data_IF_280892085903
#
_entry.id   IF_280892085903
#
_cell.length_a   1.000
_cell.length_b   1.000
_cell.length_c   1.000
_cell.angle_alpha   90.00
_cell.angle_beta   90.00
_cell.angle_gamma   90.00
#
_symmetry.space_group_name_H-M   'P 1'
#
loop_
_entity.id
_entity.type
_entity.pdbx_description
1 polymer ?
#
# COMPACT_ATOMS: atom_id res chain seq x y z
N UNK A 1 16.83 -8.68 -11.88
CA UNK A 1 16.75 -7.63 -12.14
C UNK A 1 17.21 -6.92 -13.16
N UNK A 2 17.26 -6.18 -11.88
CA UNK A 2 17.30 -5.46 -12.79
C UNK A 2 18.55 -4.77 -13.17
N UNK A 3 18.53 -4.40 -14.21
CA UNK A 3 19.58 -3.90 -14.98
C UNK A 3 19.72 -2.75 -14.41
N UNK A 4 18.77 -1.96 -13.91
CA UNK A 4 18.82 -0.56 -13.23
C UNK A 4 19.73 -0.61 -12.42
N UNK A 5 20.43 -1.70 -11.43
CA UNK A 5 21.39 -1.35 -10.39
C UNK A 5 22.44 -1.25 -10.81
N UNK A 6 22.73 -1.23 -12.41
CA UNK A 6 24.16 -1.40 -12.98
C UNK A 6 24.71 0.08 -12.88
N UNK A 7 23.47 1.00 -12.64
CA UNK A 7 23.79 2.19 -13.31
C UNK A 7 24.26 3.05 -12.17
N UNK A 8 24.56 4.47 -12.25
CA UNK A 8 25.78 4.90 -12.01
C UNK A 8 24.82 5.70 -10.78
N UNK A 9 26.44 6.30 -9.59
CA UNK A 9 25.70 6.34 -8.34
C UNK A 9 24.34 7.51 -8.70
N UNK A 10 24.55 8.19 -9.88
CA UNK A 10 23.69 9.61 -9.64
C UNK A 10 22.15 8.98 -9.58
N UNK A 11 21.93 8.42 -10.46
CA UNK A 11 20.61 7.59 -11.06
C UNK A 11 20.11 6.83 -9.78
N UNK A 12 21.12 6.32 -8.64
CA UNK A 12 20.29 5.89 -7.63
C UNK A 12 19.37 6.63 -6.48
N UNK A 13 20.42 7.66 -6.76
CA UNK A 13 19.79 9.09 -5.66
C UNK A 13 18.48 9.44 -7.16
N UNK A 14 18.14 9.46 -8.00
CA UNK A 14 17.27 9.79 -8.58
C UNK A 14 16.28 8.94 -8.45
N UNK A 15 16.64 7.58 -8.22
CA UNK A 15 15.44 6.39 -8.39
C UNK A 15 14.92 6.50 -6.97
N UNK A 16 15.87 6.99 -6.14
CA UNK A 16 15.02 6.85 -4.57
C UNK A 16 14.18 7.71 -4.44
N UNK A 17 14.04 9.24 -5.31
CA UNK A 17 13.15 10.02 -5.05
C UNK A 17 11.59 9.69 -6.10
N UNK A 18 12.18 9.13 -7.16
CA UNK A 18 11.03 8.19 -8.04
C UNK A 18 10.42 7.11 -7.30
N UNK A 19 11.66 6.22 -6.82
CA UNK A 19 11.14 4.71 -6.04
C UNK A 19 9.93 5.35 -5.25
N UNK A 20 9.97 6.50 -4.09
CA UNK A 20 9.13 6.83 -3.44
C UNK A 20 8.09 7.47 -4.21
N UNK A 21 7.37 7.87 -5.32
CA UNK A 21 6.41 8.32 -6.04
C UNK A 21 5.95 7.40 -6.53
N UNK A 22 6.63 6.19 -6.96
CA UNK A 22 6.22 4.86 -7.69
C UNK A 22 5.72 4.21 -6.34
N UNK A 23 5.96 3.73 -5.71
CA UNK A 23 5.62 3.21 -4.37
C UNK A 23 4.16 3.63 -3.65
N UNK A 24 4.43 5.34 -3.59
CA UNK A 24 2.84 5.73 -3.47
C UNK A 24 1.73 5.44 -3.84
N UNK A 25 2.37 5.54 -5.45
CA UNK A 25 1.65 5.31 -6.37
C UNK A 25 0.95 3.99 -6.48
N UNK A 26 1.56 2.48 -6.62
CA UNK A 26 1.67 1.49 -6.42
C UNK A 26 0.54 0.98 -5.30
N UNK A 27 1.16 1.39 -3.94
CA UNK A 27 -0.03 1.28 -2.80
C UNK A 27 -1.25 1.53 -3.09
N UNK A 28 -1.56 3.01 -3.31
CA UNK A 28 -2.60 3.03 -4.06
C UNK A 28 -3.42 2.24 -4.51
N UNK A 29 -2.84 1.89 -6.15
CA UNK A 29 -3.40 1.09 -6.46
C UNK A 29 -3.57 -0.12 -5.83
N UNK A 30 -2.61 -0.94 -5.45
CA UNK A 30 -3.18 -1.90 -4.56
C UNK A 30 -3.91 -1.81 -3.45
N UNK A 31 -3.97 -0.88 -3.00
CA UNK A 31 -5.99 -0.74 -2.05
C UNK A 31 -6.53 -0.89 -2.45
N UNK A 32 -6.85 0.18 -4.12
CA UNK A 32 -8.08 -0.12 -4.71
C UNK A 32 -8.19 -1.42 -5.18
N UNK A 33 -7.25 -1.95 -5.65
CA UNK A 33 -7.43 -3.48 -6.13
C UNK A 33 -8.26 -4.36 -4.94
N UNK A 34 -7.66 -3.82 -3.86
CA UNK A 34 -7.99 -5.15 -2.78
C UNK A 34 -9.58 -4.71 -2.46
N UNK A 35 -9.68 -3.18 -2.55
CA UNK A 35 -11.04 -2.97 -1.87
C UNK A 35 -11.50 -3.63 -3.02
N UNK A 36 -11.48 -3.47 -4.38
CA UNK A 36 -12.35 -4.25 -4.71
C UNK A 36 -12.86 -5.53 -4.63
N UNK A 37 -11.84 -5.86 -4.27
CA UNK A 37 -11.58 -7.90 -3.79
C UNK A 37 -12.80 -7.66 -2.81
N UNK A 38 -12.48 -7.18 -1.88
CA UNK A 38 -13.36 -6.74 -0.59
C UNK A 38 -14.65 -6.63 -0.88
N UNK A 39 -15.08 -5.95 -1.59
CA UNK A 39 -16.39 -5.53 -2.25
C UNK A 39 -17.00 -6.07 -2.83
N UNK A 40 -16.48 -7.70 -3.44
CA UNK A 40 -16.85 -8.73 -4.73
C UNK A 40 -16.94 -9.91 -3.57
N UNK A 41 -16.20 -10.38 -2.90
CA UNK A 41 -15.90 -11.15 -2.15
C UNK A 41 -16.66 -10.97 -0.65
N UNK A 42 -16.73 -10.13 -0.04
CA UNK A 42 -17.49 -9.48 0.89
C UNK A 42 -16.85 -10.67 2.06
N UNK A 43 -15.20 -10.04 2.49
CA UNK A 43 -14.44 -10.92 3.00
C UNK A 43 -13.61 -9.97 3.20
N UNK A 44 -12.76 -9.72 4.50
CA UNK A 44 -11.87 -8.73 4.41
C UNK A 44 -10.36 -9.20 4.16
N UNK A 45 -9.57 -8.49 3.30
CA UNK A 45 -8.10 -8.95 3.44
C UNK A 45 -7.44 -7.86 4.10
N UNK A 46 -6.29 -9.05 4.78
CA UNK A 46 -5.19 -8.04 5.31
C UNK A 46 -4.14 -8.21 3.98
N UNK A 47 -3.41 -7.01 4.27
CA UNK A 47 -2.31 -6.80 3.73
C UNK A 47 -1.04 -7.07 4.24
N UNK A 48 0.32 -7.34 3.41
CA UNK A 48 1.58 -7.35 4.49
C UNK A 48 1.52 -6.34 5.26
N UNK A 49 2.29 -6.53 6.18
CA UNK A 49 2.88 -5.48 7.27
C UNK A 49 4.08 -4.23 6.50
N UNK A 50 3.71 -3.54 6.69
CA UNK A 50 4.29 -2.46 6.29
C UNK A 50 4.81 -1.54 7.26
N UNK A 51 5.75 -0.28 7.07
CA UNK A 51 6.19 0.46 7.52
C UNK A 51 4.60 1.51 8.08
N UNK A 52 4.98 2.54 8.94
CA UNK A 52 3.64 3.63 9.49
C UNK A 52 3.79 4.82 7.98
N UNK A 53 4.50 4.94 7.28
CA UNK A 53 4.28 5.58 6.40
C UNK A 53 3.45 4.84 5.13
N UNK A 54 3.61 3.81 4.48
CA UNK A 54 2.95 2.90 3.76
C UNK A 54 1.53 2.72 4.00
N UNK A 55 1.71 2.33 5.53
CA UNK A 55 -0.07 2.19 6.19
C UNK A 55 -0.61 3.02 5.91
N UNK A 56 -0.12 4.44 5.64
CA UNK A 56 -0.48 5.82 5.61
C UNK A 56 -0.75 6.10 4.50
N UNK A 57 -0.45 5.64 3.41
CA UNK A 57 -0.84 5.82 2.27
C UNK A 57 -2.38 4.70 1.65
N UNK A 58 -2.21 3.81 1.99
CA UNK A 58 -3.01 2.74 2.20
C UNK A 58 -4.46 3.69 2.65
N UNK A 59 -4.24 3.51 3.75
CA UNK A 59 -5.80 4.56 4.95
C UNK A 59 -6.18 5.45 3.80
N UNK A 60 -5.12 6.65 3.34
CA UNK A 60 -5.71 7.93 2.56
C UNK A 60 -6.20 7.57 1.65
N UNK A 61 -5.58 6.30 0.68
CA UNK A 61 -6.35 5.74 -0.46
C UNK A 61 -7.78 4.94 -0.67
N UNK A 62 -8.00 4.94 0.66
CA UNK A 62 -9.64 4.13 0.97
C UNK A 62 -10.42 5.52 1.93
N UNK A 63 -9.75 6.01 2.13
CA UNK A 63 -10.62 7.12 2.89
C UNK A 63 -11.91 7.48 2.46
N UNK A 64 -11.83 7.83 1.09
CA UNK A 64 -12.85 8.88 0.43
C UNK A 64 -14.00 7.20 0.16
N UNK A 65 -13.64 5.89 0.38
CA UNK A 65 -13.78 4.54 -0.76
C UNK A 65 -15.51 4.71 0.66
N UNK A 66 -16.67 4.49 0.25
CA UNK A 66 -17.76 5.00 1.43
C UNK A 66 -18.00 3.51 2.01
N UNK A 67 -17.49 2.38 0.69
CA UNK A 67 -17.75 0.76 0.97
C UNK A 67 -17.11 0.27 1.29
N UNK A 68 -15.41 0.55 1.52
CA UNK A 68 -14.91 -0.04 2.42
C UNK A 68 -14.34 0.92 3.52
N UNK A 69 -13.72 0.21 4.74
CA UNK A 69 -13.09 0.78 6.18
C UNK A 69 -11.20 -0.09 5.89
N UNK A 70 -10.80 0.92 6.52
CA UNK A 70 -9.23 -0.06 6.81
C UNK A 70 -9.35 0.10 8.37
N UNK A 71 -8.16 -0.94 8.82
CA UNK A 71 -7.50 -0.24 10.25
C UNK A 71 -6.10 -1.04 10.20
N UNK A 72 -5.35 -0.92 11.00
CA UNK A 72 -4.39 -1.62 11.31
C UNK A 72 -4.19 -2.60 12.43
N UNK A 73 -3.83 -3.69 12.25
CA UNK A 73 -3.42 -4.77 13.28
C UNK A 73 -2.10 -4.94 13.48
N UNK A 74 -1.51 -5.80 14.27
CA UNK A 74 -0.88 -6.55 15.01
C UNK A 74 0.64 -5.05 15.61
N UNK A 75 1.59 -5.63 15.78
CA UNK A 75 2.63 -4.74 16.39
C UNK A 75 3.81 -4.52 15.59
N UNK A 76 4.47 -3.27 15.64
CA UNK A 76 5.90 -3.01 15.14
C UNK A 76 6.54 -4.17 14.99
N UNK A 77 7.40 -4.77 14.26
CA UNK A 77 7.37 -4.11 13.07
C UNK A 77 6.39 -4.99 11.46
N UNK A 78 5.51 -5.74 12.66
CA UNK A 78 4.79 -6.60 11.42
C UNK A 78 3.02 -6.14 11.69
N UNK A 79 3.39 -4.68 12.00
CA UNK A 79 1.60 -4.31 11.60
C UNK A 79 1.25 -4.08 10.32
N UNK A 80 0.22 -4.63 9.82
CA UNK A 80 -0.44 -4.26 8.67
C UNK A 80 -1.80 -4.12 8.89
N UNK A 81 -2.18 -3.54 7.42
CA UNK A 81 -3.08 -2.78 6.89
C UNK A 81 -4.67 -4.27 6.70
N UNK A 82 -5.41 -3.62 7.14
CA UNK A 82 -6.62 -5.01 7.00
C UNK A 82 -7.85 -4.26 6.60
N UNK A 83 -8.44 -4.26 5.29
CA UNK A 83 -9.46 -3.65 4.37
C UNK A 83 -10.62 -4.45 4.60
N UNK A 84 -11.68 -4.03 5.08
CA UNK A 84 -13.16 -4.58 5.06
C UNK A 84 -14.01 -3.89 4.84
N UNK A 85 -15.32 -4.54 4.81
CA UNK A 85 -16.45 -3.84 4.45
C UNK A 85 -17.01 -2.92 5.43
N UNK A 86 -17.94 -1.84 4.70
CA UNK A 86 -18.09 -0.88 5.49
C UNK A 86 -19.66 -1.02 5.86
N UNK A 87 -19.91 -1.73 6.42
CA UNK A 87 -21.66 -1.96 6.88
C UNK A 87 -22.55 -0.17 6.69
#
# INVERSE_FOLDING_TARGET
RDPEMSRGLGDVYKRQENYRARREETLRHLAKNIAHKVKRNRRPVALEPMNPYERRIIHSALQSDPYVMTHSEGEEPFRKVVITLKK
#
